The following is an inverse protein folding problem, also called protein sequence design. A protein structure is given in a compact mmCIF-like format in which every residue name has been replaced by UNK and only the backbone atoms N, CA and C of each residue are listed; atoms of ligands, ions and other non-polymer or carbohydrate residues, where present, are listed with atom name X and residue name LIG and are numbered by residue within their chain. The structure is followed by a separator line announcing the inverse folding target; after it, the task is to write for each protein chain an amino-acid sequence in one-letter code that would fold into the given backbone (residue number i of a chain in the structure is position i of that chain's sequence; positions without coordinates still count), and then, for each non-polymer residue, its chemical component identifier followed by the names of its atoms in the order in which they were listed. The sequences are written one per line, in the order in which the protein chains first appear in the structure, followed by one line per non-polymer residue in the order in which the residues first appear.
data_IF_692874169141
#
_entry.id   IF_692874169141
#
_cell.length_a   1.000
_cell.length_b   1.000
_cell.length_c   1.000
_cell.angle_alpha   90.00
_cell.angle_beta   90.00
_cell.angle_gamma   90.00
#
_symmetry.space_group_name_H-M   'P 1'
#
loop_
_entity.id
_entity.type
_entity.pdbx_description
1 polymer ?
#
# COMPACT_ATOMS: atom_id res chain seq x y z
N UNK A 1 -12.70 -10.67 -2.82
CA UNK A 1 -11.67 -9.32 -2.60
C UNK A 1 -10.32 -9.67 -2.20
N UNK A 2 -9.40 -9.18 -2.63
CA UNK A 2 -8.21 -9.07 -2.60
C UNK A 2 -7.00 -8.46 -1.77
N UNK A 3 -6.37 -8.62 -0.73
CA UNK A 3 -5.60 -7.45 0.24
C UNK A 3 -3.89 -7.64 -0.56
N UNK A 4 -4.01 -6.35 -1.33
CA UNK A 4 -2.04 -6.22 -1.13
C UNK A 4 -1.44 -5.57 -0.40
N UNK A 5 -0.42 -6.01 0.11
CA UNK A 5 0.49 -5.46 1.53
C UNK A 5 2.18 -5.72 0.79
N UNK A 6 3.05 -4.24 1.30
CA UNK A 6 3.98 -4.33 1.08
C UNK A 6 4.51 -3.63 2.71
N UNK A 7 5.49 -4.44 2.90
CA UNK A 7 5.70 -3.97 4.52
C UNK A 7 7.22 -3.09 4.24
N UNK A 8 7.41 -2.49 4.82
CA UNK A 8 8.58 -1.54 4.47
C UNK A 8 9.38 -1.57 6.29
N UNK A 9 10.58 -1.53 6.22
CA UNK A 9 11.10 -0.99 7.49
C UNK A 9 11.90 0.42 7.25
N UNK A 10 11.30 1.09 7.58
CA UNK A 10 11.42 2.52 7.88
C UNK A 10 13.47 2.83 8.19
N UNK A 11 13.96 3.84 8.01
CA UNK A 11 15.47 3.82 8.48
C UNK A 11 14.88 4.65 9.81
N UNK A 12 15.33 4.48 10.93
CA UNK A 12 15.04 5.45 12.09
C UNK A 12 15.40 6.86 11.75
N UNK A 13 14.67 8.11 12.00
CA UNK A 13 14.67 9.22 11.95
C UNK A 13 14.31 9.88 9.98
N UNK A 14 13.91 8.84 9.69
CA UNK A 14 13.25 8.95 8.05
C UNK A 14 11.84 8.88 7.91
N UNK A 15 11.31 8.15 8.89
CA UNK A 15 9.63 8.38 9.03
C UNK A 15 8.84 8.94 8.53
N UNK A 16 9.24 10.66 8.64
CA UNK A 16 8.73 11.33 8.16
C UNK A 16 8.92 11.99 6.77
N UNK A 17 9.93 11.49 6.22
CA UNK A 17 10.54 11.91 4.79
C UNK A 17 9.57 10.55 4.08
N UNK A 18 9.67 9.55 4.43
CA UNK A 18 8.92 8.57 3.67
C UNK A 18 7.57 8.24 3.65
N UNK A 19 6.81 9.12 4.54
CA UNK A 19 5.51 9.61 4.62
C UNK A 19 5.14 10.63 3.78
N UNK A 20 5.99 11.51 3.75
CA UNK A 20 6.01 12.23 2.68
C UNK A 20 5.93 12.00 0.82
N UNK A 21 7.26 11.16 1.06
CA UNK A 21 6.77 10.53 -0.16
C UNK A 21 5.71 9.86 -0.82
N UNK A 22 5.14 9.11 0.17
CA UNK A 22 3.70 8.61 -0.35
C UNK A 22 2.53 9.43 -0.27
N UNK A 23 2.56 10.85 0.64
CA UNK A 23 1.69 11.54 0.59
C UNK A 23 1.54 12.68 -0.88
N UNK A 24 2.65 12.56 -1.46
CA UNK A 24 2.75 13.36 -2.46
C UNK A 24 3.21 12.66 -3.43
N UNK A 25 2.64 11.33 -3.97
CA UNK A 25 2.32 10.64 -4.92
C UNK A 25 1.06 10.51 -5.59
N UNK A 26 0.89 10.72 -6.96
CA UNK A 26 -0.10 10.79 -7.50
C UNK A 26 -0.08 8.96 -7.94
N UNK A 27 -1.22 8.30 -7.93
CA UNK A 27 -1.08 7.18 -8.14
C UNK A 27 -1.81 6.67 -9.08
N UNK A 28 -3.06 7.88 -8.91
CA UNK A 28 -4.53 7.60 -9.82
C UNK A 28 -5.01 6.29 -9.55
N UNK A 29 -4.80 5.64 -8.39
CA UNK A 29 -5.77 4.33 -7.92
C UNK A 29 -7.10 4.68 -8.01
N UNK A 30 -7.42 5.61 -7.57
CA UNK A 30 -9.47 5.73 -7.50
C UNK A 30 -9.60 5.94 -8.82
N UNK A 31 -8.67 5.77 -10.19
CA UNK A 31 -9.73 5.41 -11.50
C UNK A 31 -9.21 4.51 -11.94
N UNK A 32 -8.90 3.26 -11.20
CA UNK A 32 -7.99 1.46 -11.49
C UNK A 32 -9.51 0.73 -11.42
N UNK A 33 -9.92 -0.39 -12.31
CA UNK A 33 -10.55 -1.07 -12.02
C UNK A 33 -10.28 -1.88 -11.31
N UNK A 34 -11.42 -2.16 -10.59
CA UNK A 34 -11.49 -3.11 -9.18
C UNK A 34 -10.93 -2.48 -8.12
N UNK A 35 -10.17 -1.69 -7.76
CA UNK A 35 -9.81 -0.56 -7.23
C UNK A 35 -10.71 -0.40 -5.59
N UNK A 36 -10.63 -1.06 -4.81
CA UNK A 36 -11.51 -0.07 -3.37
C UNK A 36 -11.09 0.41 -2.74
N UNK A 37 -10.13 0.16 -2.13
CA UNK A 37 -8.95 0.80 -0.99
C UNK A 37 -7.72 1.20 -1.19
N UNK A 38 -7.02 2.22 -0.36
CA UNK A 38 -5.68 2.25 -0.10
C UNK A 38 -5.78 3.02 1.69
N UNK A 39 -4.09 2.41 2.31
CA UNK A 39 -3.95 2.97 3.15
C UNK A 39 -2.69 3.08 3.65
N UNK A 40 -1.99 3.54 4.07
CA UNK A 40 -0.67 3.63 4.21
C UNK A 40 -0.61 3.32 5.53
N UNK A 41 -0.05 2.43 6.08
CA UNK A 41 -0.31 1.95 7.69
C UNK A 41 1.09 2.40 8.40
N UNK A 42 1.14 3.05 9.60
CA UNK A 42 2.05 3.09 10.29
C UNK A 42 2.33 2.05 11.70
N UNK A 43 3.56 0.97 11.58
CA UNK A 43 3.50 0.01 12.98
C UNK A 43 4.26 0.35 14.32
N UNK A 44 4.69 -0.87 14.43
CA UNK A 44 5.80 0.19 15.90
C UNK A 44 6.99 0.49 15.28
N UNK A 45 7.48 0.71 16.30
CA UNK A 45 8.96 1.32 15.84
C UNK A 45 9.83 0.42 17.12
N UNK A 46 10.97 -0.19 16.28
CA UNK A 46 11.69 -1.26 17.16
C UNK A 46 13.18 -0.58 16.70
N UNK A 47 14.31 -1.00 17.05
CA UNK A 47 15.55 -0.57 17.34
C UNK A 47 16.36 -0.33 15.84
N UNK A 48 15.73 -1.01 14.89
CA UNK A 48 16.42 -0.84 13.70
C UNK A 48 15.41 -0.26 13.17
N UNK A 49 14.17 -0.22 13.31
CA UNK A 49 13.65 0.59 12.21
C UNK A 49 11.93 0.52 12.41
N UNK A 50 11.35 1.54 11.82
CA UNK A 50 9.72 1.46 11.84
C UNK A 50 8.92 0.81 10.88
N UNK A 51 8.35 -0.07 11.16
CA UNK A 51 7.40 -0.58 10.05
C UNK A 51 6.18 0.57 9.69
N UNK A 52 6.18 -0.21 8.25
CA UNK A 52 5.21 0.87 7.24
C UNK A 52 4.48 -0.23 6.46
N UNK A 53 3.52 -0.17 6.12
CA UNK A 53 2.95 -0.86 4.86
C UNK A 53 2.23 -0.01 4.10
N UNK A 54 2.03 -0.69 2.69
CA UNK A 54 0.87 0.17 2.11
C UNK A 54 -0.18 -1.21 2.14
N UNK A 55 -1.40 -0.67 2.13
CA UNK A 55 -2.19 -1.88 2.31
C UNK A 55 -3.89 -1.17 1.39
N UNK A 56 -3.59 -2.37 0.18
CA UNK A 56 -4.61 -1.84 -0.51
C UNK A 56 -5.51 -2.98 -1.10
N UNK A 57 -7.05 -3.12 -1.33
CA UNK A 57 -7.99 -3.24 -1.22
C UNK A 57 -8.72 -3.69 -3.06
N UNK A 58 -8.78 -4.72 -3.20
CA UNK A 58 -8.89 -5.01 -4.65
C UNK A 58 -10.51 -5.72 -5.10
N UNK A 59 -11.14 -6.00 -5.61
CA UNK A 59 -12.14 -6.16 -6.24
C UNK A 59 -11.85 -8.10 -6.06
N UNK A 60 -10.67 -8.08 -6.76
CA UNK A 60 -10.39 -9.73 -7.14
C UNK A 60 -8.96 -9.87 -7.52
N UNK A 61 -7.87 -10.80 -7.04
CA UNK A 61 -6.71 -10.67 -7.24
C UNK A 61 -6.64 -10.31 -9.01
N UNK A 62 -7.38 -10.58 -9.88
CA UNK A 62 -7.27 -10.44 -11.36
C UNK A 62 -7.13 -8.70 -11.43
N UNK A 63 -7.85 -8.03 -10.53
CA UNK A 63 -7.35 -6.96 -11.15
C UNK A 63 -6.41 -5.86 -10.27
N UNK A 64 -6.14 -6.81 -8.98
CA UNK A 64 -4.57 -6.30 -8.56
C UNK A 64 -3.43 -6.45 -9.23
N UNK A 65 -3.36 -7.79 -10.17
CA UNK A 65 -2.61 -7.96 -10.98
C UNK A 65 -2.57 -7.23 -12.58
N UNK A 66 -3.91 -6.99 -12.99
CA UNK A 66 -3.63 -6.15 -14.21
C UNK A 66 -3.44 -4.75 -13.79
N UNK A 67 -3.91 -4.17 -13.04
CA UNK A 67 -2.70 -2.91 -12.11
C UNK A 67 -1.56 -2.99 -12.38
N UNK A 68 -0.95 -4.04 -12.17
CA UNK A 68 0.53 -4.23 -11.85
C UNK A 68 1.24 -3.93 -13.15
N UNK A 69 0.70 -4.51 -14.14
CA UNK A 69 1.27 -4.31 -15.84
C UNK A 69 0.39 -3.22 -16.08
N UNK A 70 -0.18 -2.63 -15.63
CA UNK A 70 -0.80 -0.80 -16.48
C UNK A 70 -0.13 0.21 -16.10
N UNK A 71 -0.54 1.20 -17.23
CA UNK A 71 0.39 2.50 -17.04
C UNK A 71 0.70 3.46 -16.03
N UNK A 72 -0.74 3.27 -14.96
CA UNK A 72 -1.05 3.82 -14.02
C UNK A 72 0.12 3.13 -12.84
N UNK A 73 0.41 1.94 -13.15
CA UNK A 73 1.71 1.20 -12.09
C UNK A 73 2.65 1.83 -12.16
N UNK A 74 3.06 2.21 -13.55
CA UNK A 74 4.13 2.67 -13.91
C UNK A 74 4.73 3.77 -13.55
N UNK A 75 3.59 4.91 -13.54
CA UNK A 75 3.32 6.58 -13.49
C UNK A 75 3.71 6.29 -12.23
N UNK A 76 2.97 5.55 -11.52
CA UNK A 76 3.13 6.04 -9.79
C UNK A 76 4.43 5.30 -9.30
N UNK A 77 5.19 4.48 -9.84
CA UNK A 77 6.36 4.02 -9.02
C UNK A 77 7.73 4.55 -10.32
N UNK A 78 7.11 5.20 -10.94
CA UNK A 78 8.30 5.59 -11.71
C UNK A 78 9.02 6.64 -11.22
N UNK A 79 9.32 7.28 -10.35
CA UNK A 79 10.61 7.82 -9.20
C UNK A 79 10.66 6.91 -7.72
N UNK A 80 10.54 6.05 -7.59
CA UNK A 80 10.40 5.52 -6.60
C UNK A 80 11.93 5.56 -6.34
N UNK A 81 12.73 4.70 -7.07
CA UNK A 81 14.42 4.18 -6.85
C UNK A 81 15.52 5.36 -6.95
N UNK A 82 14.53 6.61 -7.40
CA UNK A 82 15.67 7.73 -7.65
C UNK A 82 16.02 8.35 -6.30
N UNK A 83 15.84 8.10 -5.35
CA UNK A 83 16.14 8.89 -4.21
C UNK A 83 17.23 8.42 -3.35
N UNK A 84 17.51 8.54 -2.49
CA UNK A 84 18.35 8.24 -1.18
C UNK A 84 17.66 7.26 -0.51
N UNK A 85 18.22 5.89 -0.13
CA UNK A 85 17.43 5.13 0.74
C UNK A 85 16.70 5.09 2.01
N UNK A 86 15.29 5.37 2.17
CA UNK A 86 14.29 5.48 3.33
C UNK A 86 14.24 4.32 4.47
N UNK A 87 14.70 3.36 3.95
CA UNK A 87 14.49 2.03 4.55
C UNK A 87 15.34 0.64 3.93
N UNK A 88 15.52 -0.33 4.49
CA UNK A 88 15.94 -1.34 4.88
C UNK A 88 15.74 -2.28 4.03
N UNK A 89 16.84 -2.63 3.11
CA UNK A 89 16.64 -3.74 1.90
C UNK A 89 14.90 -3.64 1.36
N UNK A 90 14.59 -4.33 0.31
CA UNK A 90 13.57 -4.23 -0.27
C UNK A 90 11.85 -4.49 0.58
N UNK A 91 11.46 -3.69 -0.21
CA UNK A 91 9.90 -4.44 0.55
C UNK A 91 9.56 -5.64 0.54
N UNK A 92 8.77 -6.05 1.22
CA UNK A 92 8.34 -7.40 1.75
C UNK A 92 6.28 -7.27 1.18
N UNK A 93 6.37 -8.20 0.14
CA UNK A 93 5.19 -8.19 -0.52
C UNK A 93 4.23 -9.52 -0.42
N UNK A 94 3.33 -9.17 0.40
CA UNK A 94 2.20 -10.30 0.36
C UNK A 94 0.68 -9.69 -0.02
N UNK A 95 0.19 -10.61 -0.80
CA UNK A 95 -1.52 -11.17 -0.93
C UNK A 95 -2.12 -11.58 0.00
N UNK A 96 -3.08 -11.28 0.08
CA UNK A 96 -4.14 -12.47 0.88
C UNK A 96 -5.71 -12.24 -0.17
N UNK A 97 -6.27 -13.27 0.19
CA UNK A 97 -7.76 -13.84 -0.66
C UNK A 97 -8.53 -13.86 0.70
N UNK A 98 -9.54 -12.63 0.83
CA UNK A 98 -10.69 -12.38 2.13
C UNK A 98 -11.11 -13.33 2.09
N UNK A 99 -11.28 -14.25 2.90
CA UNK A 99 -12.09 -15.57 3.07
C UNK A 99 -13.66 -15.38 3.90
N UNK A 100 -13.11 -14.14 4.67
CA UNK A 100 -14.49 -13.61 5.38
C UNK A 100 -14.42 -12.03 5.63
N UNK A 101 -15.72 -11.41 5.83
CA UNK A 101 -15.86 -10.27 5.84
C UNK A 101 -16.75 -9.59 6.92
N UNK A 102 -16.74 -9.48 7.66
CA UNK A 102 -17.97 -8.77 8.49
C UNK A 102 -17.99 -7.06 9.18
N UNK A 103 -19.13 -6.89 8.44
CA UNK A 103 -19.38 -5.50 8.19
C UNK A 103 -20.87 -4.59 9.56
N UNK A 104 -20.03 -3.69 9.82
CA UNK A 104 -21.33 -3.02 10.54
C UNK A 104 -22.52 -3.35 10.32
N UNK A 105 -23.19 -3.69 11.29
CA UNK A 105 -24.75 -4.06 10.71
C UNK A 105 -25.05 -2.81 10.73
N UNK A 106 -24.94 -2.03 10.96
CA UNK A 106 -25.81 -1.20 10.84
C UNK A 106 -26.44 -0.87 9.79
N UNK A 107 -25.85 -1.29 8.83
CA UNK A 107 -26.57 -0.74 7.93
C UNK A 107 -27.75 -0.56 7.82
N UNK A 108 -27.75 -1.13 8.71
CA UNK A 108 -28.36 -1.00 9.29
C UNK A 108 -29.24 0.15 9.58
N UNK A 109 -29.09 0.68 9.22
CA UNK A 109 -28.88 1.44 9.28
C UNK A 109 -29.42 2.24 9.10
N UNK A 110 -29.85 2.29 8.91
CA UNK A 110 -30.78 2.89 9.22
C UNK A 110 -30.93 3.64 8.52
#
# INVERSE_FOLDING_TARGET
MFIAMNRFKVLPGEEKAFEAVWLGRDSHLGEVPGFIAFHLLRGPSLEDHTLFSSHTQWGSKADFEAWTRSESFRAAHRDAGGNKPLYLGHPNFEGFEVIQEVLLAAATRA
#
